data_IF_624241805436
#
_entry.id   IF_624241805436
#
_cell.length_a   1.000
_cell.length_b   1.000
_cell.length_c   1.000
_cell.angle_alpha   90.00
_cell.angle_beta   90.00
_cell.angle_gamma   90.00
#
_symmetry.space_group_name_H-M   'P 1'
#
loop_
_entity.id
_entity.type
_entity.pdbx_description
1 polymer ?
#
# COMPACT_ATOMS: atom_id res chain seq x y z
N UNK A 1 -10.69 16.98 -8.61
CA UNK A 1 -9.81 18.01 -8.35
C UNK A 1 -8.70 18.15 -6.97
N UNK A 2 -7.74 16.99 -6.35
CA UNK A 2 -7.52 16.90 -5.25
C UNK A 2 -5.79 17.72 -5.67
N UNK A 3 -5.77 18.76 -5.61
CA UNK A 3 -4.52 19.73 -6.21
C UNK A 3 -4.67 20.90 -4.64
N UNK A 4 -4.65 20.89 -3.43
CA UNK A 4 -4.07 21.12 -2.79
C UNK A 4 -3.23 20.53 -1.77
N UNK A 5 -2.55 19.99 -1.85
CA UNK A 5 -1.14 19.45 -0.71
C UNK A 5 -0.40 21.18 -1.09
N UNK A 6 -1.23 22.05 0.05
CA UNK A 6 -0.58 23.04 0.65
C UNK A 6 0.62 23.09 0.95
N UNK A 7 1.91 23.07 -0.19
CA UNK A 7 3.13 23.54 0.04
C UNK A 7 3.39 23.81 1.61
N UNK A 8 3.49 23.27 2.28
CA UNK A 8 3.84 23.42 3.94
C UNK A 8 5.13 24.49 3.85
N UNK A 9 5.34 25.28 3.13
CA UNK A 9 6.04 26.22 2.72
C UNK A 9 6.61 27.80 2.83
N UNK A 10 5.46 27.93 3.51
CA UNK A 10 4.97 29.99 3.80
C UNK A 10 4.89 30.39 4.82
N UNK A 11 4.05 29.47 6.17
CA UNK A 11 3.89 29.39 7.14
C UNK A 11 4.01 28.39 8.27
N UNK A 12 5.03 27.87 8.50
CA UNK A 12 5.28 27.45 10.06
C UNK A 12 6.28 26.30 9.94
N UNK A 13 7.63 26.68 10.32
CA UNK A 13 8.29 26.21 11.36
C UNK A 13 8.75 24.72 10.78
N UNK A 14 10.23 24.93 9.68
CA UNK A 14 10.64 23.76 9.64
C UNK A 14 11.63 22.64 10.48
N UNK A 15 10.96 22.50 11.95
CA UNK A 15 11.24 21.85 12.66
C UNK A 15 11.39 20.33 12.88
N UNK A 16 10.39 19.74 11.80
CA UNK A 16 10.47 18.13 11.91
C UNK A 16 11.87 17.36 11.51
N UNK A 17 11.97 18.39 10.39
CA UNK A 17 13.36 17.67 9.49
C UNK A 17 14.57 16.94 10.06
N UNK A 18 14.73 17.57 11.25
CA UNK A 18 15.77 17.09 12.22
C UNK A 18 16.18 16.20 12.78
N UNK A 19 14.99 15.06 13.16
CA UNK A 19 14.98 13.70 13.29
C UNK A 19 13.90 12.45 12.88
N UNK A 20 14.73 12.09 11.46
CA UNK A 20 14.16 11.10 11.13
C UNK A 20 13.11 11.54 9.57
N UNK A 21 13.34 11.05 8.77
CA UNK A 21 12.53 10.85 7.34
C UNK A 21 10.80 10.92 7.57
N UNK A 22 10.32 10.66 8.52
CA UNK A 22 8.32 11.15 9.18
C UNK A 22 7.90 12.00 9.15
N UNK A 23 6.82 12.22 8.62
CA UNK A 23 6.09 14.02 9.11
C UNK A 23 4.79 12.98 8.96
N UNK A 24 3.93 14.26 9.92
CA UNK A 24 2.16 13.58 9.73
C UNK A 24 1.70 14.97 9.40
N UNK A 25 0.75 15.04 8.71
CA UNK A 25 -0.20 16.49 8.27
C UNK A 25 -1.48 15.40 8.62
N UNK A 26 -2.50 16.86 8.18
CA UNK A 26 -4.00 16.89 8.36
C UNK A 26 -4.37 17.01 6.71
N UNK A 27 -5.22 16.13 6.29
CA UNK A 27 -6.45 16.54 5.34
C UNK A 27 -7.22 18.31 5.31
N UNK A 28 -6.79 18.89 5.20
CA UNK A 28 -7.11 20.57 5.20
C UNK A 28 -8.79 20.54 5.00
N UNK A 29 -9.55 19.60 4.31
CA UNK A 29 -10.56 19.80 2.86
C UNK A 29 -11.79 18.73 4.37
N UNK A 30 -11.44 18.64 5.51
CA UNK A 30 -12.37 17.47 6.27
C UNK A 30 -12.29 18.04 7.35
N UNK A 31 -13.68 18.66 7.71
CA UNK A 31 -13.88 18.62 9.49
C UNK A 31 -14.30 17.52 10.08
N UNK A 32 -13.12 17.14 10.48
CA UNK A 32 -13.33 15.99 11.71
C UNK A 32 -12.72 14.96 11.08
N UNK A 33 -11.95 14.66 10.29
CA UNK A 33 -11.16 13.64 9.37
C UNK A 33 -9.76 14.05 9.54
N UNK A 34 -9.10 13.79 10.72
CA UNK A 34 -7.87 14.22 10.55
C UNK A 34 -6.88 13.34 10.41
N UNK A 35 -7.18 12.92 9.02
CA UNK A 35 -5.87 11.85 8.43
C UNK A 35 -4.72 12.10 8.87
N UNK A 36 -3.62 10.85 9.30
CA UNK A 36 -2.64 10.88 9.53
C UNK A 36 -1.95 9.98 8.49
N UNK A 37 -1.10 10.98 7.48
CA UNK A 37 0.12 10.42 6.64
C UNK A 37 0.78 10.22 7.19
N UNK A 38 1.87 9.08 7.46
CA UNK A 38 3.00 8.71 7.83
C UNK A 38 3.81 7.88 7.47
N UNK A 39 4.61 8.95 6.59
CA UNK A 39 6.11 8.73 5.77
C UNK A 39 7.15 7.59 6.15
N UNK A 40 6.79 6.56 5.73
CA UNK A 40 8.27 5.27 6.35
C UNK A 40 9.66 5.68 4.98
N UNK A 41 10.38 6.25 5.20
CA UNK A 41 11.85 6.06 4.13
C UNK A 41 13.11 5.84 4.98
N UNK A 42 12.89 4.80 5.24
CA UNK A 42 14.76 3.93 5.39
C UNK A 42 14.81 2.57 5.13
N UNK A 43 15.43 1.90 4.36
CA UNK A 43 15.56 0.73 4.33
C UNK A 43 16.77 0.68 5.41
N UNK A 44 17.37 1.00 6.10
CA UNK A 44 18.73 1.36 6.85
C UNK A 44 17.70 1.55 8.46
N UNK A 45 16.54 2.80 8.75
CA UNK A 45 16.40 2.96 9.96
C UNK A 45 15.21 3.61 9.85
N UNK A 46 13.97 2.59 9.72
CA UNK A 46 12.85 3.28 10.11
C UNK A 46 12.85 4.13 11.07
N UNK A 47 12.75 5.01 11.25
CA UNK A 47 12.40 5.89 12.51
C UNK A 47 10.93 4.88 13.06
N UNK A 48 11.08 4.45 14.51
CA UNK A 48 10.34 3.74 15.00
C UNK A 48 8.90 4.49 14.96
N UNK A 49 7.92 3.90 14.24
CA UNK A 49 6.63 4.14 14.07
C UNK A 49 5.98 3.53 15.61
N UNK A 50 6.48 4.79 16.52
CA UNK A 50 6.50 4.85 18.09
C UNK A 50 5.75 6.13 18.48
N UNK A 51 4.35 5.45 18.46
CA UNK A 51 3.52 6.39 19.37
C UNK A 51 4.07 7.02 20.68
N UNK A 52 5.04 7.43 20.90
CA UNK A 52 5.37 7.52 22.00
C UNK A 52 4.54 8.53 23.34
N UNK A 53 3.96 7.46 23.63
CA UNK A 53 3.87 8.42 25.41
C UNK A 53 5.16 9.20 25.60
N UNK A 54 4.95 10.40 25.85
CA UNK A 54 6.40 11.38 26.39
C UNK A 54 5.73 11.31 28.08
N UNK A 55 6.63 10.33 28.96
CA UNK A 55 6.87 10.22 30.31
C UNK A 55 7.79 11.41 30.55
N UNK A 56 7.92 12.84 30.80
CA UNK A 56 8.67 13.77 31.76
C UNK A 56 10.29 14.08 31.30
N UNK A 57 10.41 15.25 31.16
CA UNK A 57 11.37 16.00 30.76
C UNK A 57 11.94 16.45 29.17
N UNK A 58 12.31 17.65 28.88
CA UNK A 58 12.39 19.00 29.34
C UNK A 58 12.01 20.15 28.49
N UNK A 59 11.25 21.29 29.63
CA UNK A 59 11.17 22.49 28.63
C UNK A 59 11.57 23.34 27.83
N UNK A 60 10.50 24.57 27.25
CA UNK A 60 10.32 25.57 26.16
C UNK A 60 10.68 25.26 25.02
N UNK A 61 9.49 24.86 24.00
CA UNK A 61 8.98 25.79 23.50
C UNK A 61 7.22 25.76 22.94
N UNK A 62 6.78 26.40 22.56
CA UNK A 62 5.47 26.43 22.53
C UNK A 62 5.29 25.79 21.03
N UNK A 63 5.04 24.19 21.11
CA UNK A 63 4.94 23.32 19.97
C UNK A 63 3.29 22.81 19.94
N UNK A 64 3.24 22.28 18.58
CA UNK A 64 1.71 22.31 18.71
C UNK A 64 2.06 20.92 19.33
N UNK A 65 0.78 20.61 20.26
CA UNK A 65 1.06 18.98 20.79
C UNK A 65 0.54 17.78 19.76
N UNK A 66 1.80 16.81 19.46
CA UNK A 66 1.47 15.73 18.91
C UNK A 66 1.21 14.91 19.67
N UNK A 67 -0.20 14.29 19.14
CA UNK A 67 -0.96 13.38 19.41
C UNK A 67 -0.23 11.62 19.50
N UNK A 68 -0.48 10.85 20.35
CA UNK A 68 -0.46 9.50 20.32
C UNK A 68 -1.09 8.90 19.70
N UNK A 69 -1.15 7.23 19.20
CA UNK A 69 -2.50 6.72 18.66
C UNK A 69 -3.47 6.70 19.20
N UNK A 70 -3.11 6.61 20.67
CA UNK A 70 -4.38 6.77 21.94
C UNK A 70 -5.13 7.70 21.86
N UNK A 71 -3.98 8.67 21.27
CA UNK A 71 -5.40 10.60 21.54
C UNK A 71 -6.03 10.13 20.29
N UNK A 72 -5.53 9.79 19.19
CA UNK A 72 -6.29 9.58 17.40
C UNK A 72 -7.27 8.78 18.11
N UNK A 73 -7.48 7.72 18.87
CA UNK A 73 -8.55 6.50 19.29
C UNK A 73 -9.56 7.24 20.24
N UNK A 74 -8.98 8.59 21.12
CA UNK A 74 -9.57 9.35 22.20
C UNK A 74 -10.68 10.21 21.61
N UNK A 75 -9.84 10.91 20.13
CA UNK A 75 -10.83 11.92 19.28
C UNK A 75 -11.49 11.20 18.38
N UNK A 76 -11.56 10.18 17.98
CA UNK A 76 -12.53 9.60 17.12
C UNK A 76 -11.92 10.07 15.58
N UNK A 77 -10.94 9.56 15.76
CA UNK A 77 -9.88 10.21 13.96
C UNK A 77 -9.40 9.47 13.71
N UNK A 78 -9.52 8.81 11.57
CA UNK A 78 -8.99 7.85 11.11
C UNK A 78 -7.67 8.51 10.53
N UNK A 79 -7.37 7.52 9.70
CA UNK A 79 -5.82 7.24 9.93
C UNK A 79 -5.38 6.88 8.32
N UNK A 80 -4.57 7.15 7.58
CA UNK A 80 -4.32 6.66 6.51
C UNK A 80 -2.62 6.52 6.58
N UNK A 81 -2.00 5.61 6.43
CA UNK A 81 -0.27 5.25 6.67
C UNK A 81 -0.24 5.06 4.94
N UNK A 82 1.02 5.85 4.94
CA UNK A 82 1.70 6.35 3.42
C UNK A 82 2.99 6.01 3.26
N UNK A 83 3.69 5.43 3.30
CA UNK A 83 5.06 4.80 3.02
C UNK A 83 5.62 4.64 2.12
N UNK A 84 6.94 4.39 1.79
CA UNK A 84 7.67 3.76 0.25
C UNK A 84 8.01 2.43 0.24
N UNK A 85 8.49 1.66 1.44
CA UNK A 85 8.94 0.33 1.40
C UNK A 85 8.01 -0.34 2.31
N UNK A 86 7.16 -1.11 1.69
CA UNK A 86 6.24 -2.12 2.41
C UNK A 86 6.97 -3.35 3.13
N UNK A 87 5.56 -3.70 4.22
CA UNK A 87 6.34 -5.18 5.06
C UNK A 87 5.48 -5.73 4.10
N UNK A 88 6.37 -7.50 4.50
CA UNK A 88 6.23 -8.29 3.91
C UNK A 88 7.00 -8.30 2.92
N UNK A 89 7.33 -9.65 1.76
CA UNK A 89 7.51 -10.15 0.61
C UNK A 89 6.99 -9.43 -0.58
N UNK A 90 8.45 -9.14 -1.19
CA UNK A 90 7.96 -8.75 -3.16
C UNK A 90 7.22 -10.12 -3.78
N UNK A 91 6.74 -9.66 -4.49
CA UNK A 91 5.70 -11.04 -5.42
C UNK A 91 6.49 -10.98 -6.58
N UNK A 92 7.84 -10.74 -6.90
CA UNK A 92 8.18 -11.33 -7.99
C UNK A 92 9.22 -12.80 -7.24
N UNK A 93 9.90 -13.04 -8.43
CA UNK A 93 10.34 -14.51 -8.06
C UNK A 93 11.43 -14.64 -6.93
N UNK A 94 11.83 -13.52 -6.60
CA UNK A 94 13.26 -13.07 -5.44
C UNK A 94 12.56 -13.25 -4.27
N UNK A 95 11.65 -13.03 -4.16
CA UNK A 95 10.60 -13.53 -2.69
C UNK A 95 11.37 -11.96 -1.45
N UNK A 96 11.99 -10.93 -2.25
CA UNK A 96 12.73 -10.76 -1.46
C UNK A 96 12.04 -9.41 -0.06
N UNK A 97 12.28 -10.00 0.84
CA UNK A 97 12.31 -9.19 2.01
C UNK A 97 12.11 -7.81 1.92
N UNK A 98 11.76 -6.42 2.08
CA UNK A 98 12.11 -4.98 1.75
C UNK A 98 12.47 -4.66 3.51
N UNK A 99 11.77 -4.72 4.35
CA UNK A 99 12.27 -4.92 6.01
C UNK A 99 12.78 -6.11 6.30
N UNK A 100 14.10 -5.57 7.05
CA UNK A 100 13.97 -6.97 8.47
C UNK A 100 12.98 -7.28 8.88
N UNK A 101 13.07 -8.05 9.61
CA UNK A 101 12.11 -9.25 10.69
C UNK A 101 11.28 -8.40 11.68
N UNK A 102 12.78 -7.66 12.10
CA UNK A 102 11.79 -6.92 13.54
C UNK A 102 11.46 -5.71 13.22
N UNK A 103 12.02 -4.95 12.06
CA UNK A 103 10.87 -4.20 11.53
C UNK A 103 9.67 -4.17 11.02
N UNK A 104 9.48 -5.63 10.59
CA UNK A 104 8.23 -5.89 9.69
C UNK A 104 7.39 -6.41 10.84
N UNK A 105 7.92 -7.37 11.66
CA UNK A 105 6.66 -7.91 13.02
C UNK A 105 6.68 -6.74 13.90
N UNK A 106 7.38 -5.27 14.25
CA UNK A 106 7.32 -4.27 14.76
C UNK A 106 5.71 -3.57 13.87
N UNK A 107 5.91 -3.36 12.81
CA UNK A 107 5.07 -3.15 11.71
C UNK A 107 3.49 -3.41 11.62
N UNK A 108 3.01 -4.73 11.50
CA UNK A 108 2.40 -5.52 12.08
C UNK A 108 1.54 -5.79 13.34
N UNK A 109 2.70 -5.68 14.52
CA UNK A 109 1.78 -5.64 15.67
C UNK A 109 1.50 -4.26 16.06
N UNK A 110 1.85 -2.93 15.30
CA UNK A 110 1.22 -1.87 15.72
C UNK A 110 0.50 -1.38 14.54
N UNK A 111 -0.18 -2.31 13.74
CA UNK A 111 -1.02 -2.12 12.83
C UNK A 111 -2.14 -3.20 13.18
N UNK A 112 -1.88 -3.99 13.75
CA UNK A 112 -3.11 -4.62 14.68
C UNK A 112 -4.00 -4.48 15.92
N UNK A 113 -2.77 -3.78 16.63
CA UNK A 113 -3.34 -2.92 17.86
C UNK A 113 -4.55 -2.13 17.42
N UNK A 114 -3.94 -0.90 15.81
CA UNK A 114 -4.60 0.65 15.34
C UNK A 114 -5.48 -0.19 14.53
N UNK A 115 -5.97 -1.26 14.09
CA UNK A 115 -6.68 -1.14 13.41
C UNK A 115 -8.07 -0.87 12.97
N UNK A 116 -8.71 -0.89 13.71
CA UNK A 116 -10.05 0.10 14.06
C UNK A 116 -10.52 1.82 13.33
N UNK A 117 -9.18 1.80 13.72
CA UNK A 117 -8.78 3.57 13.39
C UNK A 117 -7.88 3.66 11.82
N UNK A 118 -7.56 2.84 11.34
CA UNK A 118 -6.62 2.60 9.96
C UNK A 118 -7.61 2.16 9.14
N UNK A 119 -8.09 3.65 8.17
CA UNK A 119 -9.17 3.20 6.57
C UNK A 119 -8.06 3.39 5.55
N UNK A 120 -6.98 3.02 5.52
CA UNK A 120 -6.18 2.46 4.50
C UNK A 120 -4.61 2.64 4.50
N UNK A 121 -3.70 1.84 3.33
CA UNK A 121 -2.32 1.80 3.38
C UNK A 121 -1.80 1.87 2.17
N UNK A 122 -1.26 3.00 1.84
CA UNK A 122 -0.53 3.05 0.87
C UNK A 122 1.14 2.76 0.40
N UNK A 123 1.24 1.93 -0.43
CA UNK A 123 2.88 1.80 -0.63
C UNK A 123 2.81 1.71 -1.91
N UNK A 124 4.83 1.35 -2.24
CA UNK A 124 4.95 1.48 -3.64
C UNK A 124 6.20 0.89 -3.61
N UNK A 125 7.19 0.80 -4.12
CA UNK A 125 8.46 0.21 -4.04
C UNK A 125 8.57 -0.83 -5.00
N UNK A 126 7.90 -1.74 -4.93
CA UNK A 126 8.12 -3.05 -5.73
C UNK A 126 7.91 -2.87 -7.45
N UNK A 127 7.04 -2.00 -7.51
CA UNK A 127 6.24 -1.49 -8.68
C UNK A 127 5.53 -2.14 -9.66
N UNK A 128 4.75 -2.92 -8.67
CA UNK A 128 4.11 -3.98 -9.06
C UNK A 128 2.37 -3.43 -8.56
N UNK A 129 1.64 -3.23 -9.35
CA UNK A 129 0.18 -3.53 -8.68
C UNK A 129 -0.35 -4.64 -7.44
N UNK A 130 -0.52 -4.61 -6.87
CA UNK A 130 -0.59 -5.55 -5.80
C UNK A 130 -1.48 -4.79 -3.86
N UNK A 131 -1.79 -6.13 -3.60
CA UNK A 131 -2.09 -5.95 -2.74
C UNK A 131 -1.93 -6.94 -1.07
N UNK A 132 -2.05 -6.35 -0.02
CA UNK A 132 -1.48 -6.97 1.39
C UNK A 132 -2.87 -7.62 2.21
N UNK A 133 -3.19 -8.37 2.93
CA UNK A 133 -4.13 -8.31 4.03
C UNK A 133 -3.24 -8.59 5.34
N UNK A 134 -3.34 -8.28 6.44
CA UNK A 134 -3.21 -8.01 7.69
C UNK A 134 -4.22 -8.97 8.43
N UNK A 135 -3.95 -9.67 8.90
CA UNK A 135 -4.31 -10.73 10.02
C UNK A 135 -4.18 -10.29 11.74
N UNK A 136 -5.53 -10.39 12.44
CA UNK A 136 -5.23 -10.51 14.11
C UNK A 136 -4.46 -11.99 14.44
N UNK A 137 -4.13 -11.78 15.62
CA UNK A 137 -3.49 -12.91 16.38
C UNK A 137 -4.15 -14.26 16.19
N UNK A 138 -5.56 -14.16 16.06
CA UNK A 138 -6.32 -14.96 16.07
C UNK A 138 -7.02 -15.50 14.61
N UNK A 139 -6.62 -14.96 13.58
CA UNK A 139 -6.70 -15.51 12.02
C UNK A 139 -7.41 -14.62 11.32
N UNK A 140 -8.16 -13.04 12.05
CA UNK A 140 -8.83 -12.71 11.22
C UNK A 140 -8.48 -11.83 10.41
N UNK A 141 -8.86 -11.35 8.91
CA UNK A 141 -8.56 -10.43 8.39
C UNK A 141 -8.84 -8.92 9.30
N UNK A 142 -7.85 -7.99 9.47
CA UNK A 142 -8.24 -6.80 10.22
C UNK A 142 -7.99 -5.27 9.84
N UNK A 143 -7.01 -5.92 8.53
CA UNK A 143 -6.13 -4.27 7.91
C UNK A 143 -5.65 -4.71 6.58
N UNK A 144 -5.54 -4.09 5.37
CA UNK A 144 -5.37 -4.08 3.98
C UNK A 144 -4.01 -3.42 3.83
N UNK A 145 -3.16 -3.49 2.77
CA UNK A 145 -2.35 -2.18 2.25
C UNK A 145 -2.69 -2.53 0.35
N UNK A 146 -2.74 -1.36 -0.02
CA UNK A 146 -2.78 -1.30 -1.68
C UNK A 146 -1.49 -0.61 -1.87
N UNK A 147 -0.64 -1.53 -2.79
CA UNK A 147 0.52 -1.07 -3.20
C UNK A 147 -0.06 -0.52 -4.97
N UNK A 148 0.63 0.37 -4.79
CA UNK A 148 0.82 1.30 -5.95
C UNK A 148 1.73 1.01 -7.10
N UNK A 149 1.78 0.48 -8.75
CA UNK A 149 2.82 0.36 -9.93
C UNK A 149 3.58 1.87 -9.63
N UNK A 150 4.74 1.53 -10.33
CA UNK A 150 5.52 2.97 -10.58
C UNK A 150 5.63 3.32 -11.72
N UNK A 151 5.61 4.92 -12.05
CA UNK A 151 5.63 5.60 -13.61
C UNK A 151 7.06 4.83 -14.04
N UNK A 152 7.99 4.33 -13.91
CA UNK A 152 9.44 3.81 -14.26
C UNK A 152 8.91 2.69 -14.66
N UNK A 153 9.07 2.29 -16.25
CA UNK A 153 8.57 0.96 -16.61
C UNK A 153 10.06 0.13 -16.29
N UNK A 154 10.79 0.52 -15.83
CA UNK A 154 12.04 -0.74 -15.25
C UNK A 154 12.52 -0.69 -13.79
N UNK A 155 11.93 -2.09 -13.38
CA UNK A 155 12.38 -2.60 -11.75
C UNK A 155 13.33 -3.77 -11.97
N UNK A 156 13.78 -4.06 -10.99
CA UNK A 156 14.43 -5.06 -10.51
C UNK A 156 13.55 -6.69 -10.01
N UNK A 157 13.39 -7.20 -11.22
CA UNK A 157 11.84 -8.12 -11.51
C UNK A 157 11.03 -8.21 -12.42
N UNK A 158 11.22 -7.31 -13.21
CA UNK A 158 10.53 -6.99 -14.44
C UNK A 158 10.31 -5.84 -15.27
N UNK A 159 9.76 -5.50 -15.97
CA UNK A 159 9.19 -3.95 -16.81
C UNK A 159 7.95 -4.04 -15.99
N UNK A 160 7.39 -3.06 -16.07
CA UNK A 160 5.86 -2.66 -16.47
C UNK A 160 5.59 -1.40 -16.91
N UNK A 161 4.44 -1.39 -17.15
CA UNK A 161 3.47 -0.07 -17.89
C UNK A 161 3.44 1.41 -17.14
N UNK A 162 4.15 2.12 -17.50
CA UNK A 162 3.85 3.39 -16.38
C UNK A 162 2.66 3.24 -15.80
N UNK A 163 2.35 3.19 -14.46
CA UNK A 163 0.84 3.19 -13.68
C UNK A 163 0.68 4.46 -13.02
N UNK A 164 -0.63 4.42 -12.65
CA UNK A 164 -1.09 6.15 -12.17
C UNK A 164 -2.42 5.31 -11.24
N UNK A 165 -2.46 5.72 -10.13
CA UNK A 165 -3.61 5.96 -9.35
C UNK A 165 -4.75 6.62 -8.43
N UNK A 166 -6.07 6.86 -8.67
CA UNK A 166 -6.66 7.57 -8.09
C UNK A 166 -7.59 6.76 -7.16
N UNK A 167 -7.51 7.13 -5.92
CA UNK A 167 -8.73 6.82 -5.12
C UNK A 167 -9.89 7.26 -5.20
N UNK A 168 -11.22 7.05 -4.82
CA UNK A 168 -12.49 7.55 -4.21
C UNK A 168 -12.44 6.97 -2.30
N UNK A 169 -13.24 8.38 -1.64
CA UNK A 169 -13.23 8.05 -0.49
C UNK A 169 -14.31 8.93 -0.10
N UNK A 170 -14.92 8.47 1.14
CA UNK A 170 -16.14 9.11 2.03
C UNK A 170 -15.38 10.10 2.66
N UNK A 171 -15.18 11.41 2.18
CA UNK A 171 -14.57 12.59 3.07
C UNK A 171 -15.27 12.59 4.67
N UNK A 172 -16.25 12.01 5.50
CA UNK A 172 -16.78 12.23 6.58
C UNK A 172 -16.19 10.96 7.22
N UNK A 173 -15.94 9.53 6.92
CA UNK A 173 -15.42 8.41 7.80
C UNK A 173 -13.82 8.41 7.27
N UNK A 174 -13.35 9.08 6.03
CA UNK A 174 -12.17 8.32 5.29
C UNK A 174 -12.10 6.98 4.68
N UNK A 175 -13.70 6.59 4.61
CA UNK A 175 -13.60 4.97 4.12
C UNK A 175 -12.95 5.18 2.52
N UNK A 176 -11.87 4.24 1.60
CA UNK A 176 -12.04 4.37 0.89
C UNK A 176 -13.16 3.36 0.06
N UNK A 177 -13.37 3.78 -0.65
CA UNK A 177 -14.98 3.68 -1.66
C UNK A 177 -14.48 2.66 -2.84
N UNK A 178 -13.49 3.17 -3.80
CA UNK A 178 -12.79 2.67 -4.98
C UNK A 178 -11.37 3.10 -5.27
N UNK A 179 -10.85 2.14 -6.36
CA UNK A 179 -9.51 3.49 -7.07
C UNK A 179 -9.78 2.74 -8.59
N UNK A 180 -9.61 4.26 -9.53
CA UNK A 180 -8.99 3.78 -10.52
C UNK A 180 -7.89 3.72 -10.90
N UNK A 181 -7.37 2.36 -11.46
CA UNK A 181 -5.88 2.53 -11.94
C UNK A 181 -5.51 3.08 -13.41
N UNK A 182 -5.17 4.15 -13.98
CA UNK A 182 -4.23 4.73 -15.73
C UNK A 182 -3.37 3.88 -15.54
N UNK A 183 -3.02 3.51 -16.71
CA UNK A 183 -1.66 3.48 -17.19
C UNK A 183 -1.75 3.94 -18.83
N UNK A 184 -0.19 3.92 -19.49
CA UNK A 184 0.20 4.37 -20.05
C UNK A 184 1.07 3.39 -21.20
N UNK A 185 -0.19 2.53 -21.88
CA UNK A 185 0.47 1.62 -23.04
C UNK A 185 1.96 2.01 -23.63
N UNK A 186 3.47 1.95 -23.48
CA UNK A 186 4.73 2.18 -23.42
C UNK A 186 5.03 1.90 -24.75
N UNK A 187 4.89 0.53 -25.31
CA UNK A 187 4.88 0.40 -26.83
C UNK A 187 4.17 1.58 -27.81
N UNK A 188 3.39 1.35 -27.78
CA UNK A 188 2.13 2.21 -28.44
C UNK A 188 2.83 4.10 -28.13
N UNK A 189 2.19 4.45 -27.00
CA UNK A 189 3.44 5.90 -26.87
C UNK A 189 4.29 5.82 -27.16
N UNK A 190 5.46 4.85 -27.16
CA UNK A 190 6.56 5.03 -28.29
C UNK A 190 6.70 5.07 -29.55
N UNK A 191 5.55 4.31 -30.34
CA UNK A 191 5.33 4.43 -31.59
C UNK A 191 4.61 5.34 -32.02
N UNK A 192 3.77 6.14 -31.64
CA UNK A 192 2.77 7.45 -31.77
C UNK A 192 3.59 8.58 -31.53
N UNK A 193 4.95 8.55 -30.69
CA UNK A 193 5.33 9.57 -30.03
C UNK A 193 4.44 10.83 -29.33
N UNK A 194 3.59 9.69 -28.77
CA UNK A 194 2.13 10.57 -27.82
C UNK A 194 1.77 9.69 -26.51
N UNK A 195 1.94 10.26 -25.64
CA UNK A 195 1.53 9.96 -24.02
C UNK A 195 0.28 9.75 -24.00
N UNK A 196 -0.62 8.76 -24.22
CA UNK A 196 -1.95 8.61 -23.77
C UNK A 196 -2.14 7.91 -23.29
N UNK A 197 -3.03 8.33 -21.55
CA UNK A 197 -2.75 7.42 -20.11
C UNK A 197 -4.46 7.09 -20.40
N UNK A 198 -4.79 5.94 -20.36
CA UNK A 198 -5.89 5.12 -20.25
C UNK A 198 -6.31 4.76 -19.24
N UNK A 199 -7.87 4.61 -18.89
CA UNK A 199 -8.34 3.82 -17.76
C UNK A 199 -7.94 2.86 -18.05
N UNK A 200 -7.06 1.46 -17.52
CA UNK A 200 -7.18 0.26 -16.99
C UNK A 200 -8.19 -0.55 -16.24
N UNK A 201 -7.92 -0.55 -15.07
CA UNK A 201 -9.39 -0.90 -14.03
C UNK A 201 -9.88 0.16 -13.38
N UNK A 202 -10.87 0.12 -12.68
CA UNK A 202 -11.64 0.18 -11.44
C UNK A 202 -11.58 -1.05 -10.45
N UNK A 203 -11.04 -1.04 -9.16
CA UNK A 203 -10.92 -2.37 -8.28
C UNK A 203 -12.41 -2.96 -8.07
N UNK A 204 -13.37 -2.25 -7.71
CA UNK A 204 -14.27 -2.99 -7.22
C UNK A 204 -15.03 -3.71 -9.14
N UNK A 205 -15.26 -3.00 -9.49
CA UNK A 205 -16.02 -3.57 -10.85
C UNK A 205 -15.02 -4.69 -11.81
N UNK A 206 -13.51 -4.47 -11.52
CA UNK A 206 -12.88 -5.82 -12.41
C UNK A 206 -12.88 -6.58 -11.33
N UNK A 207 -12.84 -6.63 -10.24
CA UNK A 207 -12.45 -7.94 -9.43
C UNK A 207 -13.81 -8.17 -8.69
N UNK A 208 -15.29 -8.09 -9.16
CA UNK A 208 -16.56 -8.18 -8.96
C UNK A 208 -16.79 -8.07 -7.28
N UNK A 209 -16.36 -6.91 -6.73
CA UNK A 209 -16.46 -7.10 -5.24
C UNK A 209 -17.47 -5.54 -5.06
N UNK A 210 -18.11 -5.65 -3.65
CA UNK A 210 -19.37 -4.86 -2.89
C UNK A 210 -18.08 -3.63 -2.50
N UNK A 211 -16.90 -3.81 -2.19
CA UNK A 211 -16.31 -3.25 -0.77
C UNK A 211 -14.73 -3.43 -0.79
N UNK A 212 -14.28 -2.11 -0.32
CA UNK A 212 -12.78 -2.76 0.57
C UNK A 212 -12.39 -2.55 1.60
N UNK A 213 -12.96 -4.31 1.96
CA UNK A 213 -12.43 -4.61 3.61
C UNK A 213 -11.16 -5.41 3.46
N UNK A 214 -10.60 -5.60 5.06
CA UNK A 214 -9.94 -6.89 4.75
C UNK A 214 -10.27 -8.13 4.65
N UNK A 215 -11.37 -8.38 4.73
CA UNK A 215 -12.49 -9.81 4.56
C UNK A 215 -12.52 -9.66 3.02
N UNK A 216 -12.84 -8.81 1.95
CA UNK A 216 -13.28 -8.96 0.49
C UNK A 216 -11.97 -9.21 0.35
N UNK A 217 -10.64 -8.43 0.41
CA UNK A 217 -9.50 -8.60 0.02
C UNK A 217 -8.92 -9.51 -0.06
N UNK A 218 -9.57 -10.78 0.88
CA UNK A 218 -8.83 -12.02 1.75
C UNK A 218 -9.70 -13.44 0.70
N UNK A 219 -10.73 -12.77 0.73
CA UNK A 219 -12.01 -13.58 -0.46
C UNK A 219 -11.28 -13.31 -1.62
N UNK A 220 -10.88 -12.26 -2.39
CA UNK A 220 -10.12 -12.30 -3.45
C UNK A 220 -9.30 -13.46 -3.46
N UNK A 221 -8.36 -13.39 -2.32
CA UNK A 221 -7.15 -13.63 -2.18
C UNK A 221 -7.15 -15.15 -2.75
N UNK A 222 -8.29 -15.46 -2.04
CA UNK A 222 -9.20 -17.10 -1.80
C UNK A 222 -9.21 -18.03 -3.19
N UNK A 223 -9.96 -16.61 -3.80
CA UNK A 223 -10.15 -17.05 -5.26
C UNK A 223 -9.03 -17.19 -6.14
N UNK A 224 -7.57 -16.89 -5.79
CA UNK A 224 -6.32 -17.12 -6.90
C UNK A 224 -5.95 -18.54 -7.27
N UNK A 225 -6.86 -19.57 -5.60
CA UNK A 225 -6.07 -20.81 -5.89
C UNK A 225 -6.93 -21.82 -6.51
N UNK A 226 -8.14 -20.65 -6.37
CA UNK A 226 -9.53 -21.86 -7.30
C UNK A 226 -9.32 -21.92 -9.00
N UNK A 227 -9.44 -23.15 -9.14
CA UNK A 227 -9.40 -23.83 -10.53
C UNK A 227 -10.07 -23.32 -11.54
N UNK A 228 -11.93 -22.96 -11.24
CA UNK A 228 -12.44 -22.57 -12.04
C UNK A 228 -13.04 -21.01 -11.92
N UNK A 229 -12.06 -20.35 -11.58
CA UNK A 229 -12.09 -18.74 -11.01
C UNK A 229 -10.88 -18.24 -12.39
N UNK A 230 -11.19 -17.06 -12.60
CA UNK A 230 -9.94 -16.17 -13.36
C UNK A 230 -9.49 -15.06 -12.51
N UNK A 231 -10.11 -14.91 -10.95
CA UNK A 231 -9.33 -14.21 -10.18
C UNK A 231 -8.03 -13.59 -10.31
N UNK A 232 -7.41 -15.03 -10.79
CA UNK A 232 -5.68 -14.93 -10.65
C UNK A 232 -5.02 -14.23 -11.91
N UNK A 233 -5.93 -14.63 -13.12
CA UNK A 233 -5.55 -13.91 -14.39
C UNK A 233 -5.87 -12.54 -14.53
N UNK A 234 -6.88 -12.21 -13.74
CA UNK A 234 -7.25 -10.66 -14.05
C UNK A 234 -6.37 -9.69 -12.67
N UNK A 235 -6.00 -10.67 -11.72
CA UNK A 235 -4.71 -10.05 -10.79
C UNK A 235 -3.63 -10.05 -11.29
N UNK A 236 -3.30 -11.10 -12.19
CA UNK A 236 -1.88 -11.07 -12.70
C UNK A 236 -1.45 -9.78 -13.93
N UNK A 237 -2.66 -9.80 -14.74
CA UNK A 237 -2.58 -8.75 -15.69
C UNK A 237 -2.27 -7.39 -15.18
N UNK A 238 -3.36 -7.15 -14.35
CA UNK A 238 -3.17 -5.83 -13.21
C UNK A 238 -1.65 -5.76 -12.71
N UNK A 239 -1.23 -7.03 -12.09
CA UNK A 239 -0.12 -6.73 -11.36
C UNK A 239 1.12 -6.37 -12.46
N UNK A 240 1.15 -6.39 -13.49
CA UNK A 240 2.35 -6.39 -14.26
C UNK A 240 2.00 -5.09 -15.21
N UNK A 241 1.26 -4.26 -14.76
CA UNK A 241 0.12 -3.24 -15.69
C UNK A 241 -0.09 -3.12 -17.19
N UNK A 242 -0.72 -4.79 -17.14
CA UNK A 242 -1.01 -4.99 -18.64
C UNK A 242 -0.02 -4.93 -19.68
N UNK A 243 0.98 -5.52 -19.28
CA UNK A 243 2.12 -6.30 -20.07
C UNK A 243 1.92 -7.60 -21.45
N UNK A 244 2.03 -7.25 -22.08
CA UNK A 244 1.99 -8.40 -22.96
C UNK A 244 2.49 -9.76 -23.02
N UNK A 245 1.81 -10.80 -22.92
CA UNK A 245 1.75 -11.98 -22.06
C UNK A 245 3.35 -12.49 -22.99
N UNK A 246 4.18 -12.18 -23.69
CA UNK A 246 5.67 -12.45 -24.13
C UNK A 246 6.38 -12.30 -23.35
N UNK A 247 6.25 -10.77 -22.44
CA UNK A 247 6.93 -10.35 -21.82
C UNK A 247 6.71 -10.85 -20.27
N UNK A 248 5.77 -11.08 -20.04
CA UNK A 248 5.58 -11.70 -19.01
C UNK A 248 5.83 -12.93 -18.56
N UNK A 249 5.72 -13.95 -19.94
CA UNK A 249 6.77 -15.32 -19.69
C UNK A 249 8.13 -15.62 -19.79
N UNK A 250 8.61 -13.91 -19.53
CA UNK A 250 10.29 -13.91 -19.39
C UNK A 250 10.48 -13.88 -18.11
N UNK A 251 9.49 -12.63 -17.46
CA UNK A 251 9.89 -11.99 -15.95
C UNK A 251 8.44 -12.34 -15.05
N UNK A 252 7.91 -13.22 -15.33
CA UNK A 252 7.10 -13.00 -14.58
C UNK A 252 6.68 -14.88 -14.26
N UNK A 253 5.52 -15.53 -14.11
CA UNK A 253 5.23 -16.61 -14.03
C UNK A 253 5.95 -17.94 -14.56
N UNK A 254 6.54 -17.45 -15.99
CA UNK A 254 7.03 -18.17 -17.00
C UNK A 254 6.22 -19.36 -17.80
N UNK A 255 5.25 -19.27 -17.69
CA UNK A 255 4.21 -20.66 -17.80
C UNK A 255 2.74 -19.96 -17.44
N UNK A 256 1.34 -21.55 -17.22
CA UNK A 256 0.55 -20.62 -16.91
C UNK A 256 -0.21 -20.10 -15.47
N UNK A 257 -1.00 -18.98 -15.47
CA UNK A 257 -1.42 -18.77 -14.50
C UNK A 257 -2.23 -19.51 -13.70
N UNK A 258 -1.51 -20.39 -12.56
CA UNK A 258 -2.44 -21.23 -12.17
C UNK A 258 -1.36 -21.93 -11.35
N UNK A 259 -1.59 -22.98 -10.18
CA UNK A 259 -0.41 -23.49 -9.83
C UNK A 259 0.15 -23.01 -8.97
N UNK A 260 1.93 -23.17 -8.97
CA UNK A 260 2.88 -22.52 -8.25
C UNK A 260 2.55 -21.02 -8.40
N UNK A 261 2.53 -20.49 -9.20
CA UNK A 261 2.64 -18.98 -9.35
C UNK A 261 1.49 -18.31 -8.63
N UNK A 262 0.09 -18.95 -8.88
CA UNK A 262 -1.11 -18.68 -8.28
C UNK A 262 -0.78 -18.67 -6.77
N UNK A 263 -0.48 -19.71 -6.49
CA UNK A 263 0.20 -20.16 -4.73
C UNK A 263 1.05 -19.03 -4.35
N UNK A 264 2.60 -18.68 -4.93
CA UNK A 264 3.53 -17.46 -4.70
C UNK A 264 2.95 -16.43 -4.52
N UNK A 265 2.08 -15.68 -4.84
CA UNK A 265 1.28 -14.68 -5.26
C UNK A 265 -0.21 -14.74 -4.04
N UNK A 266 -0.56 -15.73 -4.06
CA UNK A 266 -1.27 -15.54 -2.85
C UNK A 266 -1.02 -15.81 -1.32
N UNK A 267 0.36 -16.69 -1.12
CA UNK A 267 1.28 -16.48 -0.14
C UNK A 267 1.69 -14.66 0.33
N UNK A 268 2.43 -14.45 -0.97
CA UNK A 268 2.79 -13.13 -0.85
C UNK A 268 1.51 -11.96 -0.56
N UNK A 269 0.29 -11.90 -0.87
CA UNK A 269 -0.66 -11.23 -0.54
C UNK A 269 -1.23 -11.78 0.87
N UNK A 270 -1.36 -12.59 1.35
CA UNK A 270 -1.50 -13.27 2.85
C UNK A 270 -1.22 -13.38 3.67
N UNK A 271 0.54 -13.46 3.48
CA UNK A 271 1.56 -13.61 4.36
C UNK A 271 2.58 -12.92 4.46
N UNK A 272 2.69 -11.85 5.51
CA UNK A 272 3.31 -10.65 5.87
C UNK A 272 5.06 -11.26 6.36
N UNK A 273 4.20 -11.67 7.66
CA UNK A 273 5.48 -12.39 8.54
C UNK A 273 6.47 -13.22 7.37
N UNK A 274 8.14 -13.29 7.31
CA UNK A 274 8.82 -13.76 6.56
C UNK A 274 9.08 -15.37 7.06
N UNK A 275 8.88 -15.26 8.44
CA UNK A 275 8.60 -17.01 9.10
C UNK A 275 7.30 -17.82 8.71
N UNK A 276 6.65 -17.06 8.00
CA UNK A 276 4.82 -17.65 7.51
C UNK A 276 5.36 -17.89 5.77
N UNK A 277 6.51 -17.84 5.55
CA UNK A 277 6.50 -17.97 4.05
C UNK A 277 8.00 -18.87 3.71
N UNK A 278 8.23 -19.00 4.76
CA UNK A 278 9.47 -20.51 4.82
C UNK A 278 9.21 -21.66 5.15
N UNK A 279 7.60 -22.17 5.28
CA UNK A 279 7.27 -23.70 5.54
C UNK A 279 6.26 -24.02 4.24
N UNK A 280 5.86 -22.67 3.22
CA UNK A 280 5.16 -23.22 1.82
C UNK A 280 5.88 -23.40 0.62
#
# INVERSE_FOLDING_TARGET
MCARIKRAWETGSERGWKKGNAVRGRCLTTPGSEIEIRFSVDRYNPAPLSFRKRSKWASRSPGIPMETGSDVVANGKTVYIVGHTPPGVDDHESGAAALNERHNTKYLQVVRLYSDIIRGQFFGHWHSDTFRVIYSDTGLPVSWIMMAPSVTPNTVGGPNNPGLRLYKFETNTGQILDYTQYYLNLPEANSIGKANWIVEYSLLDYYELDEITAITLHDLADRFTQSNDYAFVRYYAANTVSLPREVEQIWGCGGPLNGVCALHHYCTVTRLNPESYRYT
#
